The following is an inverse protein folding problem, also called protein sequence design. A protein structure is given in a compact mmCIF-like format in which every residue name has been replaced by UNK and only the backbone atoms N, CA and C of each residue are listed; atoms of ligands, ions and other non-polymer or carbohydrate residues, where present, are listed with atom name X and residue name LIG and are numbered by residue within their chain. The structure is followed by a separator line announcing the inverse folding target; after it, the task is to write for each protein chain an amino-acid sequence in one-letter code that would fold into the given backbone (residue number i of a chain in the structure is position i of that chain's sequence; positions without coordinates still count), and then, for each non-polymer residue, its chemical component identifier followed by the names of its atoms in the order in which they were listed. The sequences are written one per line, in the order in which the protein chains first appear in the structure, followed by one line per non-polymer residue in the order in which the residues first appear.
data_IF_523911684155
#
_entry.id   IF_523911684155
#
_cell.length_a   1.000
_cell.length_b   1.000
_cell.length_c   1.000
_cell.angle_alpha   90.00
_cell.angle_beta   90.00
_cell.angle_gamma   90.00
#
_symmetry.space_group_name_H-M   'P 1'
#
loop_
_entity.id
_entity.type
_entity.pdbx_description
1 polymer ?
#
# COMPACT_ATOMS: atom_id res chain seq x y z
N UNK A 1 -13.55 25.00 -41.22
CA UNK A 1 -12.22 25.17 -39.54
C UNK A 1 -11.98 23.95 -39.04
N UNK A 2 -12.69 23.96 -38.12
CA UNK A 2 -12.53 23.00 -36.64
C UNK A 2 -12.62 21.36 -36.98
N UNK A 3 -13.75 21.40 -37.99
CA UNK A 3 -14.06 19.78 -38.56
C UNK A 3 -12.40 19.43 -39.55
N UNK A 4 -12.09 20.12 -40.60
CA UNK A 4 -11.15 20.16 -41.87
C UNK A 4 -9.67 19.89 -40.35
N UNK A 5 -9.93 20.77 -39.07
CA UNK A 5 -8.54 20.60 -38.41
C UNK A 5 -8.42 19.31 -37.60
N UNK A 6 -9.37 19.01 -37.26
CA UNK A 6 -9.78 17.31 -36.62
C UNK A 6 -9.27 16.32 -37.33
N UNK A 7 -9.89 16.24 -38.80
CA UNK A 7 -9.55 15.21 -39.64
C UNK A 7 -8.10 15.09 -40.19
N UNK A 8 -7.48 16.58 -40.64
CA UNK A 8 -5.84 16.48 -40.76
C UNK A 8 -5.06 15.84 -39.07
N UNK A 9 -5.43 16.23 -38.44
CA UNK A 9 -4.82 15.71 -36.73
C UNK A 9 -5.03 13.84 -37.32
N UNK A 10 -6.12 13.51 -37.35
CA UNK A 10 -6.48 12.07 -37.24
C UNK A 10 -5.56 11.47 -38.92
N UNK A 11 -5.24 12.56 -40.06
CA UNK A 11 -4.63 11.84 -40.91
C UNK A 11 -3.25 11.03 -40.68
N UNK A 12 -2.58 12.03 -39.24
CA UNK A 12 -1.14 12.45 -38.75
C UNK A 12 -0.70 10.60 -38.84
N UNK A 13 -1.20 9.84 -38.12
CA UNK A 13 -0.67 8.60 -37.25
C UNK A 13 -2.11 8.05 -37.04
N UNK A 14 -2.06 6.23 -37.84
CA UNK A 14 -3.39 6.18 -38.11
C UNK A 14 -3.82 4.90 -36.81
N UNK A 15 -2.66 4.97 -35.75
CA UNK A 15 -2.60 4.23 -34.51
C UNK A 15 -2.97 5.47 -33.23
N UNK A 16 -3.35 6.57 -33.64
CA UNK A 16 -3.80 7.66 -32.70
C UNK A 16 -4.70 8.24 -33.27
N UNK A 17 -6.28 8.31 -32.83
CA UNK A 17 -7.30 8.84 -32.84
C UNK A 17 -7.82 9.97 -32.00
N UNK A 18 -7.49 11.17 -32.86
CA UNK A 18 -8.49 11.86 -31.82
C UNK A 18 -9.82 12.12 -31.66
N UNK A 19 -10.28 12.43 -30.76
CA UNK A 19 -11.87 12.86 -30.32
C UNK A 19 -12.32 14.29 -30.33
N UNK A 20 -13.74 14.55 -30.36
CA UNK A 20 -13.87 15.83 -30.96
C UNK A 20 -15.67 16.24 -29.85
N UNK A 21 -15.87 16.37 -28.65
CA UNK A 21 -16.83 17.06 -28.28
C UNK A 21 -17.71 18.13 -28.78
N UNK A 22 -18.66 18.12 -29.66
CA UNK A 22 -19.09 19.23 -30.19
C UNK A 22 -20.62 19.88 -29.22
N UNK A 23 -20.89 21.40 -29.04
CA UNK A 23 -21.77 21.68 -28.60
C UNK A 23 -23.33 21.31 -28.71
N UNK A 24 -24.10 20.52 -27.91
CA UNK A 24 -25.58 19.56 -28.64
C UNK A 24 -26.40 20.39 -27.33
N UNK A 25 -27.56 20.51 -27.81
CA UNK A 25 -28.76 21.46 -27.66
C UNK A 25 -28.17 22.78 -26.69
N UNK A 26 -27.53 23.68 -27.38
CA UNK A 26 -26.46 24.75 -26.49
C UNK A 26 -25.61 24.16 -24.97
N UNK A 27 -25.05 23.60 -25.10
CA UNK A 27 -24.83 22.73 -24.01
C UNK A 27 -23.37 22.39 -24.13
N UNK A 28 -22.25 21.99 -23.68
CA UNK A 28 -21.02 21.61 -23.48
C UNK A 28 -20.66 21.67 -21.97
N UNK A 29 -19.55 20.35 -22.15
CA UNK A 29 -18.68 19.87 -21.02
C UNK A 29 -17.53 20.23 -20.84
N UNK A 30 -17.19 20.70 -20.16
CA UNK A 30 -15.75 21.43 -19.37
C UNK A 30 -14.86 21.10 -18.22
N UNK A 31 -14.50 20.15 -18.10
CA UNK A 31 -13.76 19.49 -16.93
C UNK A 31 -15.27 19.11 -15.94
N UNK A 32 -15.48 19.65 -15.00
CA UNK A 32 -16.51 19.53 -14.05
C UNK A 32 -17.37 20.44 -14.46
N UNK A 33 -17.43 21.23 -15.27
CA UNK A 33 -18.54 22.26 -15.54
C UNK A 33 -19.44 21.75 -16.35
N UNK A 34 -20.39 21.75 -16.81
CA UNK A 34 -21.70 21.97 -17.87
C UNK A 34 -21.94 23.62 -18.15
N UNK A 35 -21.16 23.94 -19.32
CA UNK A 35 -21.67 25.40 -19.82
C UNK A 35 -22.56 25.30 -21.01
N UNK A 36 -23.58 26.37 -20.58
CA UNK A 36 -24.98 26.27 -21.10
C UNK A 36 -24.86 27.87 -21.54
N UNK A 37 -24.86 28.18 -22.91
CA UNK A 37 -25.12 29.36 -24.14
C UNK A 37 -26.53 29.44 -24.43
N UNK A 38 -26.38 30.71 -23.36
CA UNK A 38 -28.06 31.34 -23.09
C UNK A 38 -28.60 31.96 -25.24
N UNK A 39 -29.47 32.52 -25.20
CA UNK A 39 -30.28 33.08 -26.10
C UNK A 39 -29.70 34.64 -26.43
N UNK A 40 -29.18 35.18 -25.30
CA UNK A 40 -28.54 36.28 -25.21
C UNK A 40 -27.16 36.28 -25.57
N UNK A 41 -26.51 35.15 -26.16
CA UNK A 41 -24.81 34.55 -25.90
C UNK A 41 -24.19 34.62 -24.67
N UNK A 42 -24.86 35.28 -22.99
CA UNK A 42 -24.38 34.82 -22.53
C UNK A 42 -24.38 33.27 -21.87
N UNK A 43 -23.20 32.88 -20.46
CA UNK A 43 -23.12 31.93 -20.43
C UNK A 43 -23.57 31.36 -19.19
N UNK A 44 -23.85 30.30 -18.82
CA UNK A 44 -24.60 29.78 -17.60
C UNK A 44 -23.79 28.37 -16.86
N UNK A 45 -23.51 28.48 -16.24
CA UNK A 45 -22.66 26.87 -15.75
C UNK A 45 -23.13 26.22 -14.52
N UNK A 46 -23.06 24.94 -14.58
CA UNK A 46 -23.79 23.86 -13.64
C UNK A 46 -23.02 22.98 -13.37
N UNK A 47 -23.20 22.24 -12.38
CA UNK A 47 -21.74 20.68 -12.19
C UNK A 47 -22.02 19.81 -13.11
N UNK A 48 -21.15 19.83 -13.93
CA UNK A 48 -21.32 18.08 -14.88
C UNK A 48 -20.97 17.52 -13.96
N UNK A 49 -21.78 16.34 -14.42
CA UNK A 49 -21.84 14.81 -14.29
C UNK A 49 -22.14 13.84 -15.33
N UNK A 50 -20.54 12.83 -14.96
CA UNK A 50 -20.52 12.18 -16.25
C UNK A 50 -21.54 11.03 -16.39
N UNK A 51 -21.92 10.58 -17.51
CA UNK A 51 -23.30 9.31 -17.43
C UNK A 51 -23.02 7.81 -16.62
N UNK A 52 -21.33 7.82 -16.18
CA UNK A 52 -20.39 6.72 -15.46
C UNK A 52 -20.99 7.22 -13.98
N UNK A 53 -21.27 8.24 -13.36
CA UNK A 53 -21.31 8.85 -12.32
C UNK A 53 -22.55 7.74 -11.51
N UNK A 54 -21.89 7.17 -10.80
CA UNK A 54 -23.05 6.18 -9.98
C UNK A 54 -23.69 6.41 -8.44
N UNK A 55 -22.78 7.85 -8.60
CA UNK A 55 -23.62 8.71 -6.99
C UNK A 55 -23.13 8.30 -5.59
N UNK A 56 -21.93 6.96 -5.85
CA UNK A 56 -21.35 6.46 -4.53
C UNK A 56 -20.23 7.37 -4.12
N UNK A 57 -19.92 7.72 -2.82
CA UNK A 57 -19.27 8.74 -2.56
C UNK A 57 -18.81 7.86 -0.86
N UNK A 58 -17.93 8.05 0.20
CA UNK A 58 -17.36 7.53 1.18
C UNK A 58 -18.64 7.39 1.87
N UNK A 59 -18.60 6.06 1.97
CA UNK A 59 -20.02 5.56 3.24
C UNK A 59 -19.75 6.50 4.27
N UNK A 60 -20.97 6.73 5.05
CA UNK A 60 -20.82 7.45 6.56
C UNK A 60 -20.71 6.54 7.30
N UNK A 61 -20.89 4.85 7.32
CA UNK A 61 -20.58 3.93 8.29
C UNK A 61 -19.01 3.38 7.88
N UNK A 62 -18.33 3.38 7.13
CA UNK A 62 -17.01 2.94 6.72
C UNK A 62 -16.09 3.63 7.93
N UNK A 63 -14.92 2.75 7.92
CA UNK A 63 -13.94 2.82 8.81
C UNK A 63 -13.00 3.76 8.38
N UNK A 64 -13.32 5.67 8.67
CA UNK A 64 -12.31 6.20 7.91
C UNK A 64 -12.80 7.46 8.90
N UNK A 65 -11.55 8.18 9.15
CA UNK A 65 -11.64 9.31 9.79
C UNK A 65 -12.42 10.27 10.04
N UNK A 66 -13.01 10.85 10.83
CA UNK A 66 -14.45 11.67 10.51
C UNK A 66 -13.61 13.02 9.87
N UNK A 67 -12.49 13.66 9.66
CA UNK A 67 -12.21 14.70 8.71
C UNK A 67 -12.41 14.25 7.09
N UNK A 68 -12.18 13.17 7.16
CA UNK A 68 -12.18 12.67 6.00
C UNK A 68 -13.74 12.63 5.27
N UNK A 69 -14.40 12.06 5.53
CA UNK A 69 -15.81 12.13 5.75
C UNK A 69 -16.46 13.89 5.58
N UNK A 70 -16.08 14.53 6.76
CA UNK A 70 -16.41 15.80 6.42
C UNK A 70 -15.63 16.47 5.67
N UNK A 71 -14.48 16.04 5.19
CA UNK A 71 -14.29 16.66 3.99
C UNK A 71 -14.84 16.73 2.63
N UNK A 72 -15.66 15.30 2.09
CA UNK A 72 -16.26 14.90 1.35
C UNK A 72 -17.52 15.87 1.10
N UNK A 73 -17.98 16.41 2.01
CA UNK A 73 -18.93 17.14 1.93
C UNK A 73 -18.57 18.48 1.89
N UNK A 74 -17.44 18.84 2.52
CA UNK A 74 -16.87 20.59 2.28
C UNK A 74 -16.97 20.65 0.81
N UNK A 75 -15.92 19.79 0.18
CA UNK A 75 -15.31 19.39 -1.52
C UNK A 75 -16.69 20.15 -2.30
N UNK A 76 -17.76 19.13 -2.03
CA UNK A 76 -18.84 18.99 -3.41
C UNK A 76 -19.57 20.20 -3.05
N UNK A 77 -19.73 20.47 -1.83
CA UNK A 77 -20.40 22.14 -1.60
C UNK A 77 -19.86 22.87 -2.21
N UNK A 78 -18.92 23.27 -1.93
CA UNK A 78 -17.50 24.03 -2.36
C UNK A 78 -18.16 24.41 -3.79
N UNK A 79 -17.53 23.25 -4.34
CA UNK A 79 -18.03 23.24 -5.87
C UNK A 79 -19.20 23.58 -6.56
N UNK A 80 -20.32 23.26 -6.04
CA UNK A 80 -21.76 23.85 -6.11
C UNK A 80 -21.45 25.03 -6.09
N UNK A 81 -21.07 25.80 -5.16
CA UNK A 81 -20.73 27.54 -4.63
C UNK A 81 -19.67 27.59 -5.84
N UNK A 82 -19.26 27.34 -6.75
CA UNK A 82 -18.03 27.76 -7.44
C UNK A 82 -18.33 27.54 -8.25
N UNK A 83 -19.09 26.53 -9.01
CA UNK A 83 -19.35 25.94 -10.54
C UNK A 83 -20.77 26.38 -10.90
N UNK A 84 -21.26 26.63 -9.93
CA UNK A 84 -23.11 27.21 -10.41
C UNK A 84 -22.82 28.67 -10.18
N UNK A 85 -23.31 29.50 -11.41
CA UNK A 85 -23.18 30.88 -11.77
C UNK A 85 -25.13 31.05 -11.30
N UNK A 86 -25.97 30.46 -11.63
CA UNK A 86 -26.90 31.13 -11.32
C UNK A 86 -27.71 30.21 -10.07
N UNK A 87 -28.46 31.72 -9.50
CA UNK A 87 -28.73 31.25 -7.67
C UNK A 87 -29.49 29.78 -7.45
N UNK A 88 -30.61 30.06 -8.67
CA UNK A 88 -31.69 29.08 -9.03
C UNK A 88 -30.76 27.55 -9.23
N UNK A 89 -29.87 27.02 -9.99
CA UNK A 89 -29.08 26.45 -10.15
C UNK A 89 -28.28 25.88 -9.25
N UNK A 90 -27.72 26.70 -8.79
CA UNK A 90 -26.97 26.57 -7.31
C UNK A 90 -27.71 26.01 -6.02
N UNK A 91 -29.23 26.54 -6.16
CA UNK A 91 -30.17 25.70 -5.22
C UNK A 91 -30.80 24.21 -5.34
N UNK A 92 -30.67 23.93 -6.64
CA UNK A 92 -31.17 22.79 -7.06
C UNK A 92 -30.21 21.57 -6.87
N UNK A 93 -28.73 22.40 -7.28
CA UNK A 93 -27.43 21.60 -6.90
C UNK A 93 -27.89 21.07 -5.39
N UNK A 94 -27.84 22.32 -4.64
CA UNK A 94 -27.20 22.02 -2.95
C UNK A 94 -28.55 21.23 -2.32
N UNK A 95 -29.72 20.87 -2.94
CA UNK A 95 -30.62 20.06 -2.24
C UNK A 95 -30.07 18.60 -3.25
N UNK A 96 -29.58 18.23 -3.62
CA UNK A 96 -29.55 17.72 -5.14
C UNK A 96 -28.02 16.66 -3.86
N UNK A 97 -27.22 17.41 -3.47
CA UNK A 97 -25.89 17.19 -2.71
C UNK A 97 -26.62 16.46 -1.17
N UNK A 98 -27.74 17.30 -0.81
CA UNK A 98 -28.16 16.84 0.57
C UNK A 98 -28.84 15.48 0.67
N UNK A 99 -29.45 15.45 -0.36
CA UNK A 99 -30.59 14.20 -1.12
C UNK A 99 -28.92 12.78 -1.06
N UNK A 100 -27.97 13.08 -2.14
CA UNK A 100 -27.07 12.55 -2.25
C UNK A 100 -26.47 11.89 -1.05
N UNK A 101 -25.86 12.37 -0.07
CA UNK A 101 -25.06 12.52 0.93
C UNK A 101 -26.19 11.52 1.91
N UNK A 102 -27.19 12.26 2.24
CA UNK A 102 -28.20 11.42 3.02
C UNK A 102 -28.33 9.28 2.65
N UNK A 103 -28.32 9.56 1.29
CA UNK A 103 -28.34 7.99 0.70
C UNK A 103 -27.00 7.65 0.83
N UNK A 104 -26.06 8.20 1.05
CA UNK A 104 -24.76 7.55 1.47
C UNK A 104 -24.84 7.35 3.03
N UNK A 105 -26.07 7.74 3.88
CA UNK A 105 -25.47 7.13 4.82
C UNK A 105 -25.80 8.24 6.10
N UNK A 106 -25.13 9.69 5.52
CA UNK A 106 -24.51 10.94 5.90
C UNK A 106 -26.04 11.32 6.86
N UNK A 107 -25.37 11.43 8.67
CA UNK A 107 -26.87 12.37 9.27
C UNK A 107 -26.83 13.66 8.97
N UNK A 108 -28.31 14.02 8.95
CA UNK A 108 -28.34 15.57 8.41
C UNK A 108 -27.66 16.61 9.29
N UNK A 109 -27.85 16.57 10.64
CA UNK A 109 -26.68 17.25 11.44
C UNK A 109 -25.23 17.05 10.93
N UNK A 110 -24.98 16.56 11.08
CA UNK A 110 -23.35 16.15 10.21
C UNK A 110 -23.30 17.09 8.99
N UNK A 111 -23.94 16.84 8.06
CA UNK A 111 -24.14 17.53 6.61
C UNK A 111 -23.83 18.92 7.08
N UNK A 112 -24.70 19.52 7.74
CA UNK A 112 -24.88 21.06 7.83
C UNK A 112 -23.78 21.41 8.92
N UNK A 113 -23.44 20.68 9.77
CA UNK A 113 -22.14 21.48 10.48
C UNK A 113 -21.42 21.46 9.43
N UNK A 114 -20.59 20.25 8.49
CA UNK A 114 -19.76 20.78 7.62
C UNK A 114 -19.50 21.20 6.82
N UNK A 115 -20.94 21.83 6.15
CA UNK A 115 -21.03 22.75 5.22
C UNK A 115 -20.27 24.44 5.77
N UNK A 116 -20.01 24.63 6.66
CA UNK A 116 -19.54 25.55 7.39
C UNK A 116 -17.92 25.74 8.15
N UNK A 117 -17.01 26.30 7.77
CA UNK A 117 -15.58 25.78 8.17
C UNK A 117 -15.91 26.80 9.36
N UNK A 118 -15.79 25.47 10.43
CA UNK A 118 -15.69 26.35 11.97
C UNK A 118 -14.66 27.43 11.74
N UNK A 119 -14.06 28.32 11.93
CA UNK A 119 -12.96 29.19 12.41
C UNK A 119 -12.68 27.94 13.33
N UNK A 120 -11.43 27.55 13.46
CA UNK A 120 -11.14 27.24 14.51
C UNK A 120 -10.30 28.02 14.39
N UNK A 121 -9.75 29.01 15.72
CA UNK A 121 -8.99 30.02 16.06
C UNK A 121 -7.43 28.18 16.24
N UNK A 122 -6.73 28.60 15.67
CA UNK A 122 -5.81 27.66 15.85
C UNK A 122 -4.93 28.60 16.48
N UNK A 123 -4.59 28.29 17.70
CA UNK A 123 -3.51 28.35 18.34
C UNK A 123 -2.36 28.31 18.07
N UNK A 124 -1.65 29.16 17.66
CA UNK A 124 0.20 29.26 17.24
C UNK A 124 0.70 27.72 17.83
N UNK A 125 0.00 26.33 17.33
CA UNK A 125 0.85 25.33 17.33
C UNK A 125 2.38 25.05 16.64
N UNK A 126 3.01 25.26 17.43
CA UNK A 126 4.36 25.03 16.36
C UNK A 126 4.53 24.13 15.67
N UNK A 127 4.57 24.27 14.12
CA UNK A 127 4.59 23.44 13.01
C UNK A 127 5.17 21.81 13.46
N UNK A 128 4.10 21.23 13.11
CA UNK A 128 4.28 19.59 13.27
C UNK A 128 6.09 19.27 12.94
N UNK A 129 7.01 18.93 13.98
CA UNK A 129 8.38 18.51 12.92
C UNK A 129 8.71 17.57 12.07
N UNK A 130 7.67 16.53 12.39
CA UNK A 130 7.62 14.91 11.64
C UNK A 130 5.94 14.61 11.07
N UNK A 131 5.65 14.00 10.76
CA UNK A 131 4.75 13.21 10.34
C UNK A 131 4.90 11.71 10.04
N UNK A 132 3.86 10.95 10.53
CA UNK A 132 3.91 9.30 10.69
C UNK A 132 2.58 8.64 10.13
N UNK A 133 2.42 7.69 9.08
CA UNK A 133 1.52 7.02 8.55
C UNK A 133 0.95 5.59 9.12
N UNK A 134 -0.09 5.62 9.66
CA UNK A 134 -0.62 4.47 10.25
C UNK A 134 -1.94 4.55 9.77
N UNK A 135 -2.60 3.14 9.60
CA UNK A 135 -3.81 2.32 9.61
C UNK A 135 -5.15 3.08 10.48
N UNK A 136 -5.84 3.59 10.02
CA UNK A 136 -7.39 3.58 10.61
C UNK A 136 -7.82 2.79 11.50
N UNK A 137 -7.69 3.34 12.97
CA UNK A 137 -8.08 2.07 13.91
C UNK A 137 -9.45 3.44 14.94
N UNK A 138 -10.33 2.70 14.50
CA UNK A 138 -11.26 3.53 15.33
C UNK A 138 -11.37 3.70 16.84
N UNK A 139 -11.38 4.60 17.42
CA UNK A 139 -11.12 4.95 18.78
C UNK A 139 -9.47 5.17 18.91
N UNK A 140 -8.37 4.56 18.69
CA UNK A 140 -7.31 4.30 18.90
C UNK A 140 -6.30 5.06 18.17
N UNK A 141 -6.39 5.19 16.66
CA UNK A 141 -5.96 6.31 16.13
C UNK A 141 -5.74 7.67 16.30
N UNK A 142 -7.16 8.30 16.64
CA UNK A 142 -7.27 9.46 17.34
C UNK A 142 -7.00 9.61 18.50
N UNK A 143 -6.61 9.11 19.81
CA UNK A 143 -5.71 9.14 20.67
C UNK A 143 -4.54 8.30 20.69
N UNK A 144 -3.84 8.08 19.65
CA UNK A 144 -2.42 7.97 19.16
C UNK A 144 -2.14 9.75 18.53
N UNK A 145 -3.36 9.95 17.88
CA UNK A 145 -2.52 11.44 17.37
C UNK A 145 -2.70 12.57 18.57
N UNK A 146 -3.86 12.24 19.14
CA UNK A 146 -3.54 13.11 20.31
C UNK A 146 -2.39 13.18 21.38
N UNK A 147 -2.31 11.87 21.55
CA UNK A 147 -0.76 11.86 22.42
C UNK A 147 0.47 12.10 21.52
N UNK A 148 0.50 12.18 20.25
CA UNK A 148 2.00 12.45 19.34
C UNK A 148 1.84 14.14 18.96
N UNK A 149 0.87 14.97 19.26
CA UNK A 149 0.66 15.95 18.85
C UNK A 149 1.49 17.04 19.88
N UNK A 150 1.90 16.91 21.22
CA UNK A 150 2.68 17.89 22.33
C UNK A 150 4.18 17.56 21.57
N UNK A 151 4.46 15.96 21.44
CA UNK A 151 5.67 15.75 20.72
C UNK A 151 6.08 16.34 19.61
N UNK A 152 5.19 17.14 18.88
CA UNK A 152 5.56 17.31 17.29
C UNK A 152 5.46 16.59 16.37
N UNK A 153 4.72 15.92 16.57
CA UNK A 153 4.21 14.53 15.48
C UNK A 153 3.09 14.43 15.12
N UNK A 154 3.21 14.52 13.89
CA UNK A 154 1.48 14.60 13.23
C UNK A 154 0.99 12.95 12.89
N UNK A 155 0.03 12.37 12.39
CA UNK A 155 -0.41 11.10 12.24
C UNK A 155 -1.50 12.00 11.43
N UNK A 156 -1.05 11.00 9.91
CA UNK A 156 -1.67 10.57 8.82
C UNK A 156 -2.33 9.50 8.35
N UNK A 157 -3.84 9.57 8.02
CA UNK A 157 -4.42 8.05 7.91
C UNK A 157 -4.35 7.80 6.72
N UNK A 158 -3.36 6.19 6.98
CA UNK A 158 -3.58 5.57 5.29
C UNK A 158 -4.41 4.01 5.08
N UNK A 159 -4.88 3.99 4.25
CA UNK A 159 -5.74 2.58 3.91
C UNK A 159 -4.47 1.53 3.81
N UNK A 160 -4.11 0.49 4.67
CA UNK A 160 -3.74 -0.51 4.32
C UNK A 160 -4.33 -1.39 2.81
N UNK A 161 -5.72 -1.83 2.83
CA UNK A 161 -6.21 -2.61 1.97
C UNK A 161 -7.11 -1.50 0.92
N UNK A 162 -6.28 -1.00 -0.04
CA UNK A 162 -6.62 -0.44 -1.04
C UNK A 162 -7.10 -1.40 -2.20
N UNK A 163 -8.25 -0.84 -2.97
CA UNK A 163 -8.92 -1.90 -4.09
C UNK A 163 -7.50 -2.10 -5.25
N UNK A 164 -6.53 -1.15 -5.51
CA UNK A 164 -5.52 -1.32 -6.11
C UNK A 164 -4.68 -2.30 -5.69
N UNK A 165 -4.32 -2.69 -4.18
CA UNK A 165 -3.95 -4.24 -3.71
C UNK A 165 -4.47 -5.28 -3.61
N UNK A 166 -5.61 -5.33 -3.71
CA UNK A 166 -6.85 -6.47 -3.76
C UNK A 166 -7.10 -6.61 -5.25
N UNK A 167 -7.13 -5.98 -6.34
CA UNK A 167 -7.40 -6.18 -7.30
C UNK A 167 -6.56 -5.98 -8.15
N UNK A 168 -5.75 -5.42 -8.21
CA UNK A 168 -4.93 -5.06 -9.26
C UNK A 168 -3.41 -5.88 -9.19
N UNK A 169 -3.17 -6.82 -9.59
CA UNK A 169 -1.85 -7.00 -9.92
C UNK A 169 -1.45 -7.98 -11.38
N UNK A 170 -1.23 -6.62 -11.83
CA UNK A 170 -0.51 -6.70 -13.40
C UNK A 170 0.59 -7.10 -13.50
N UNK A 171 1.56 -7.87 -12.36
CA UNK A 171 2.77 -8.32 -12.84
C UNK A 171 2.50 -10.10 -12.41
N UNK A 172 2.98 -10.67 -13.11
CA UNK A 172 3.30 -12.09 -12.71
C UNK A 172 4.02 -12.09 -11.07
N UNK A 173 3.52 -13.22 -10.33
CA UNK A 173 4.21 -13.50 -9.17
C UNK A 173 6.05 -14.19 -9.23
N UNK A 174 6.55 -13.63 -8.36
CA UNK A 174 8.21 -14.29 -8.68
C UNK A 174 8.19 -15.14 -8.00
N UNK A 175 8.96 -16.36 -8.14
CA UNK A 175 9.59 -17.63 -7.37
C UNK A 175 10.22 -16.76 -5.90
N UNK A 176 10.07 -17.99 -5.18
CA UNK A 176 10.21 -18.24 -4.12
C UNK A 176 11.99 -17.32 -4.66
N UNK A 177 12.80 -17.86 -4.84
CA UNK A 177 14.66 -17.21 -4.77
C UNK A 177 14.57 -16.41 -5.44
N UNK A 178 13.77 -16.03 -6.61
CA UNK A 178 13.64 -14.82 -7.30
C UNK A 178 13.43 -13.49 -6.27
N UNK A 179 12.76 -13.61 -5.29
CA UNK A 179 12.18 -13.13 -4.07
C UNK A 179 13.12 -11.70 -3.95
N UNK A 180 13.01 -11.12 -3.67
CA UNK A 180 14.04 -9.87 -3.16
C UNK A 180 13.57 -9.09 -2.02
N UNK A 181 13.95 -8.08 -1.11
CA UNK A 181 13.83 -7.57 -0.45
C UNK A 181 12.93 -8.16 1.28
N UNK A 182 13.73 -9.26 1.34
CA UNK A 182 13.17 -10.35 1.74
C UNK A 182 13.64 -10.73 3.36
N UNK A 183 13.18 -10.90 4.14
CA UNK A 183 13.25 -11.86 6.12
C UNK A 183 12.96 -13.37 5.20
N UNK A 184 14.16 -13.89 6.00
CA UNK A 184 14.02 -15.54 5.56
C UNK A 184 14.42 -16.45 6.80
N UNK A 185 14.20 -17.22 7.04
CA UNK A 185 14.23 -18.80 7.81
C UNK A 185 14.90 -19.61 7.37
N UNK A 186 16.41 -20.16 7.59
CA UNK A 186 16.68 -21.42 7.37
C UNK A 186 16.72 -22.63 8.63
N UNK A 187 16.01 -23.54 8.14
CA UNK A 187 16.22 -24.74 9.81
C UNK A 187 17.54 -25.34 9.75
N UNK A 188 18.43 -25.70 10.86
CA UNK A 188 19.24 -26.83 10.25
C UNK A 188 18.72 -28.27 10.39
N UNK A 189 19.29 -28.83 9.19
CA UNK A 189 18.33 -30.69 9.12
C UNK A 189 18.91 -31.09 10.16
N UNK A 190 19.71 -31.31 11.18
CA UNK A 190 20.39 -32.51 12.20
C UNK A 190 19.94 -31.55 13.74
N UNK A 191 19.41 -30.62 13.94
CA UNK A 191 18.38 -29.83 15.49
C UNK A 191 17.61 -28.96 15.42
N UNK A 192 16.74 -29.10 16.33
CA UNK A 192 16.39 -27.78 16.68
C UNK A 192 16.63 -25.90 15.85
N UNK A 193 17.88 -25.91 16.01
CA UNK A 193 18.62 -24.74 15.53
C UNK A 193 18.08 -24.21 14.12
N UNK A 194 17.74 -22.50 14.01
CA UNK A 194 17.56 -22.02 12.72
C UNK A 194 18.43 -20.58 12.89
N UNK A 195 18.42 -20.51 11.63
CA UNK A 195 18.87 -18.41 11.02
C UNK A 195 17.51 -17.99 10.52
N UNK A 196 17.54 -17.00 11.11
CA UNK A 196 16.94 -15.42 10.22
C UNK A 196 18.02 -14.99 9.99
N UNK A 197 17.32 -14.20 9.13
CA UNK A 197 18.35 -13.34 8.16
C UNK A 197 17.86 -12.42 6.89
N UNK A 198 18.06 -11.32 6.77
CA UNK A 198 17.47 -10.43 6.04
C UNK A 198 18.73 -10.14 4.67
N UNK A 199 17.72 -9.82 3.45
CA UNK A 199 18.35 -9.60 2.15
C UNK A 199 17.59 -9.01 1.56
N UNK A 200 18.49 -7.89 0.99
CA UNK A 200 17.82 -6.44 0.15
C UNK A 200 17.94 -7.15 -1.55
N UNK A 201 18.70 -8.25 -1.38
CA UNK A 201 18.67 -9.10 -2.90
C UNK A 201 17.91 -10.25 -2.98
N UNK A 202 17.84 -10.82 -4.48
CA UNK A 202 16.77 -12.02 -4.41
C UNK A 202 17.59 -13.03 -3.53
N UNK A 203 16.57 -13.95 -2.89
CA UNK A 203 16.88 -15.29 -2.31
C UNK A 203 17.71 -16.09 -1.72
N UNK A 204 17.72 -16.40 -3.77
CA UNK A 204 18.38 -17.37 -4.01
C UNK A 204 19.65 -17.29 -4.02
N UNK A 205 20.18 -16.00 -4.18
CA UNK A 205 21.57 -15.50 -3.95
C UNK A 205 22.38 -15.58 -2.61
N UNK A 206 21.36 -15.04 -1.79
CA UNK A 206 21.46 -15.30 -0.76
C UNK A 206 21.80 -16.32 -0.14
N UNK A 207 21.20 -17.80 -0.53
CA UNK A 207 21.25 -19.37 -0.03
C UNK A 207 22.64 -19.52 -1.01
N UNK A 208 22.50 -19.11 -1.97
CA UNK A 208 24.38 -19.63 -2.51
C UNK A 208 25.38 -19.17 -1.96
N UNK A 209 25.13 -17.51 -1.02
CA UNK A 209 26.27 -17.30 -0.25
C UNK A 209 26.30 -18.11 0.72
N UNK A 210 25.72 -18.17 1.59
CA UNK A 210 25.39 -19.16 2.43
C UNK A 210 26.29 -20.65 2.51
N UNK A 211 25.88 -21.02 1.05
CA UNK A 211 26.39 -22.35 0.92
C UNK A 211 27.99 -22.10 0.46
N UNK A 212 28.47 -21.57 0.06
CA UNK A 212 29.54 -20.68 -0.27
C UNK A 212 30.30 -20.25 0.79
N UNK A 213 29.85 -19.80 1.86
CA UNK A 213 30.42 -19.63 3.38
C UNK A 213 30.51 -20.82 4.34
N UNK A 214 29.72 -21.79 3.98
CA UNK A 214 29.82 -23.05 4.43
C UNK A 214 31.08 -24.09 4.11
N UNK A 215 31.20 -24.00 2.70
CA UNK A 215 31.90 -24.47 2.23
C UNK A 215 33.56 -23.94 2.12
N UNK A 216 33.33 -22.93 2.78
CA UNK A 216 34.87 -22.14 3.16
C UNK A 216 34.71 -22.16 4.50
N UNK A 217 34.16 -22.17 5.33
CA UNK A 217 34.28 -22.41 6.86
C UNK A 217 34.77 -21.28 7.22
N UNK A 218 33.70 -20.32 7.05
CA UNK A 218 33.95 -18.65 6.36
C UNK A 218 33.21 -18.24 8.63
N UNK A 219 34.31 -18.07 9.58
CA UNK A 219 33.52 -17.89 10.78
C UNK A 219 32.98 -16.60 10.83
N UNK A 220 32.51 -15.29 9.90
CA UNK A 220 32.18 -14.52 9.93
C UNK A 220 30.49 -14.96 9.70
N UNK A 221 29.89 -16.04 9.19
CA UNK A 221 28.88 -16.68 8.87
C UNK A 221 28.58 -17.40 10.38
N UNK A 222 27.43 -17.16 11.11
CA UNK A 222 26.80 -17.84 11.78
C UNK A 222 26.35 -19.13 11.66
N UNK A 223 25.47 -19.04 10.34
CA UNK A 223 25.17 -20.87 9.57
C UNK A 223 26.82 -21.52 9.67
N UNK A 224 28.07 -20.92 8.64
CA UNK A 224 28.97 -21.71 8.62
C UNK A 224 29.59 -22.37 10.31
N UNK A 225 29.95 -21.15 10.83
CA UNK A 225 29.81 -21.54 12.40
C UNK A 225 29.38 -22.44 12.94
N UNK A 226 28.27 -22.81 13.32
CA UNK A 226 27.40 -23.81 13.31
C UNK A 226 27.84 -25.12 12.58
N UNK A 227 27.61 -24.81 11.62
CA UNK A 227 27.90 -26.32 10.38
C UNK A 227 29.27 -26.49 10.97
N UNK A 228 30.28 -25.72 11.10
CA UNK A 228 31.61 -26.35 12.01
C UNK A 228 31.56 -26.18 13.16
N UNK A 229 31.30 -25.94 14.05
CA UNK A 229 31.01 -26.70 15.03
C UNK A 229 30.17 -27.97 15.74
N UNK A 230 29.50 -28.28 14.90
CA UNK A 230 28.18 -29.22 15.09
C UNK A 230 27.94 -30.45 14.13
N UNK A 231 28.84 -29.94 13.09
CA UNK A 231 28.92 -30.91 11.87
C UNK A 231 27.67 -31.29 11.12
N UNK A 232 26.40 -30.44 11.27
CA UNK A 232 25.45 -30.11 10.93
C UNK A 232 25.31 -29.48 9.86
N UNK A 233 24.12 -29.48 8.63
CA UNK A 233 24.06 -29.20 7.46
C UNK A 233 22.42 -28.29 8.00
N UNK A 234 22.59 -27.14 7.33
CA UNK A 234 21.15 -26.24 7.01
C UNK A 234 20.71 -26.76 5.50
N UNK A 235 19.14 -26.26 5.37
CA UNK A 235 18.30 -26.58 4.33
C UNK A 235 18.49 -25.59 3.50
N UNK A 236 19.30 -24.94 2.72
CA UNK A 236 19.29 -23.91 2.33
C UNK A 236 17.74 -23.58 1.08
N UNK A 237 17.55 -24.62 0.53
CA UNK A 237 16.72 -25.12 -0.64
C UNK A 237 14.85 -24.70 0.14
N UNK A 238 15.21 -25.03 1.75
CA UNK A 238 13.57 -24.97 2.10
C UNK A 238 13.89 -23.73 2.72
N UNK A 239 13.97 -22.36 2.66
CA UNK A 239 14.68 -21.26 2.77
C UNK A 239 12.74 -21.05 2.99
N UNK A 240 11.88 -20.13 4.24
CA UNK A 240 11.37 -19.67 4.25
C UNK A 240 11.10 -18.44 4.21
N UNK A 241 10.59 -17.81 3.49
CA UNK A 241 9.87 -16.29 3.63
C UNK A 241 9.08 -15.90 4.68
N UNK A 242 9.75 -15.04 5.36
CA UNK A 242 8.83 -14.61 6.73
C UNK A 242 8.07 -13.16 6.52
N UNK A 243 8.29 -12.64 6.15
CA UNK A 243 8.08 -11.51 5.57
C UNK A 243 9.33 -10.43 4.78
N UNK A 244 8.59 -9.12 4.38
CA UNK A 244 9.16 -8.42 3.03
C UNK A 244 9.13 -6.65 3.80
N UNK A 245 10.32 -6.48 3.61
CA UNK A 245 11.10 -5.05 3.75
C UNK A 245 11.49 -4.39 2.75
N UNK A 246 10.84 -2.93 2.10
CA UNK A 246 11.85 -2.41 1.31
C UNK A 246 13.10 -1.44 1.84
N UNK A 247 12.80 -1.25 2.59
CA UNK A 247 14.23 -0.70 3.15
C UNK A 247 15.01 -2.06 4.24
N UNK A 248 15.95 -1.21 4.64
CA UNK A 248 16.87 -1.97 5.71
C UNK A 248 16.22 -2.11 7.08
N UNK A 249 15.83 -1.39 7.37
CA UNK A 249 15.36 -0.91 8.84
C UNK A 249 13.92 -1.92 9.05
N UNK A 250 12.86 -1.27 8.14
CA UNK A 250 12.06 -2.42 8.06
C UNK A 250 12.50 -4.26 8.14
N UNK A 251 13.24 -4.52 7.75
CA UNK A 251 13.71 -5.99 7.45
C UNK A 251 14.60 -6.33 9.11
N UNK A 252 15.44 -5.63 9.11
CA UNK A 252 16.22 -5.38 10.31
C UNK A 252 15.20 -5.65 11.70
N UNK A 253 14.00 -4.68 11.82
CA UNK A 253 13.07 -4.95 12.82
C UNK A 253 12.34 -6.14 12.44
N UNK A 254 12.00 -6.66 11.24
CA UNK A 254 11.59 -8.00 10.98
C UNK A 254 12.34 -9.14 11.60
N UNK A 255 13.87 -9.25 11.41
CA UNK A 255 14.58 -9.89 11.36
C UNK A 255 14.47 -10.12 13.18
N UNK A 256 14.63 -9.34 13.62
CA UNK A 256 14.53 -9.09 15.12
C UNK A 256 13.17 -9.72 15.88
N UNK A 257 12.20 -9.30 14.58
CA UNK A 257 10.99 -9.83 15.38
C UNK A 257 10.74 -11.52 15.24
N UNK A 258 11.46 -12.03 14.20
CA UNK A 258 10.87 -13.34 14.15
C UNK A 258 12.33 -13.92 14.84
N UNK A 259 13.37 -13.62 15.12
CA UNK A 259 14.40 -14.55 16.06
C UNK A 259 13.37 -14.73 17.13
N UNK A 260 13.75 -16.33 17.56
CA UNK A 260 13.11 -16.93 18.82
C UNK A 260 14.26 -17.74 19.44
N UNK A 261 14.45 -18.15 20.50
CA UNK A 261 15.15 -18.73 21.47
C UNK A 261 16.05 -19.97 20.82
N UNK A 262 15.79 -20.51 20.18
CA UNK A 262 16.44 -21.63 19.06
C UNK A 262 17.03 -20.89 17.70
N UNK A 263 16.55 -19.70 17.17
CA UNK A 263 17.83 -19.35 16.29
C UNK A 263 18.85 -18.81 16.93
N UNK A 264 20.11 -19.49 15.92
CA UNK A 264 21.36 -19.14 16.08
C UNK A 264 22.16 -16.99 16.33
N UNK A 265 20.73 -16.86 15.89
CA UNK A 265 20.91 -14.99 15.96
C UNK A 265 21.53 -14.38 17.02
N UNK A 266 23.12 -13.85 17.26
CA UNK A 266 23.62 -13.38 18.52
C UNK A 266 23.14 -12.51 18.83
N UNK A 267 21.98 -11.80 18.67
CA UNK A 267 21.19 -10.50 19.25
C UNK A 267 20.54 -9.99 18.28
N UNK A 268 18.99 -9.95 17.78
CA UNK A 268 18.74 -8.53 17.30
C UNK A 268 17.57 -8.63 18.37
N UNK A 269 18.06 -7.07 19.16
CA UNK A 269 17.36 -6.48 20.09
C UNK A 269 16.15 -5.56 19.67
N UNK A 270 14.93 -6.62 19.61
CA UNK A 270 13.83 -5.88 19.50
C UNK A 270 13.56 -5.37 20.96
N UNK A 271 13.23 -3.94 21.35
CA UNK A 271 12.91 -2.97 22.15
C UNK A 271 12.08 -3.88 22.87
N UNK A 272 12.40 -3.49 24.65
CA UNK A 272 11.66 -4.50 25.40
C UNK A 272 9.94 -3.92 25.24
N UNK A 273 9.19 -2.90 25.40
CA UNK A 273 7.83 -2.36 24.66
C UNK A 273 7.45 -3.97 23.25
N UNK A 274 8.14 -3.82 22.58
CA UNK A 274 8.25 -4.45 21.18
C UNK A 274 8.23 -6.07 21.79
N UNK A 275 8.78 -6.20 22.75
CA UNK A 275 9.31 -7.97 23.33
C UNK A 275 7.25 -8.19 23.82
N UNK A 276 7.19 -7.56 24.95
CA UNK A 276 5.52 -7.68 25.43
C UNK A 276 4.58 -8.03 24.29
N UNK A 277 4.43 -6.94 23.38
CA UNK A 277 3.64 -7.29 22.08
C UNK A 277 3.77 -8.65 21.77
N UNK A 278 5.47 -8.75 21.15
CA UNK A 278 5.63 -10.18 20.68
C UNK A 278 4.82 -11.33 21.25
N UNK A 279 4.84 -11.63 22.62
CA UNK A 279 4.59 -12.77 23.38
C UNK A 279 3.70 -13.04 23.17
N UNK A 280 2.32 -11.63 23.26
CA UNK A 280 1.48 -11.48 23.16
C UNK A 280 0.57 -11.74 22.00
N UNK A 281 1.09 -11.24 20.79
CA UNK A 281 0.49 -12.04 19.62
C UNK A 281 0.65 -13.03 18.94
N UNK A 282 1.89 -13.27 19.67
CA UNK A 282 2.46 -15.10 19.52
C UNK A 282 1.23 -16.35 20.30
N UNK A 283 0.92 -15.69 21.61
CA UNK A 283 -0.19 -16.56 21.90
C UNK A 283 -1.21 -16.13 21.32
N UNK A 284 -2.04 -14.92 20.46
CA UNK A 284 -2.96 -15.29 19.81
C UNK A 284 -3.30 -15.68 18.75
N UNK A 285 -2.08 -15.93 18.08
CA UNK A 285 -2.17 -16.28 16.64
C UNK A 285 -2.17 -17.99 17.14
N UNK A 286 -0.77 -18.75 18.12
CA UNK A 286 -1.25 -19.66 18.36
C UNK A 286 -3.24 -20.27 18.86
N UNK A 287 -3.40 -19.22 19.06
CA UNK A 287 -5.04 -19.77 19.75
C UNK A 287 -5.74 -19.37 18.45
N UNK A 288 -5.58 -18.59 17.28
CA UNK A 288 -6.55 -19.16 16.19
C UNK A 288 -5.51 -20.16 15.17
N UNK A 289 -4.96 -20.51 15.23
CA UNK A 289 -4.30 -21.52 14.49
C UNK A 289 -5.14 -22.75 15.12
N UNK A 290 -4.74 -23.14 16.70
CA UNK A 290 -5.54 -23.65 17.06
C UNK A 290 -7.34 -24.12 16.66
N UNK A 291 -8.11 -23.15 16.62
CA UNK A 291 -9.83 -22.79 15.94
C UNK A 291 -9.61 -23.56 14.95
N UNK A 292 -8.95 -22.86 13.52
CA UNK A 292 -8.71 -23.12 13.03
C UNK A 292 -8.69 -25.09 12.09
N UNK A 293 -7.30 -25.17 13.07
CA UNK A 293 -7.35 -26.74 13.39
C UNK A 293 -8.29 -27.36 13.85
N UNK A 294 -8.97 -26.97 15.03
CA UNK A 294 -10.04 -27.82 15.53
C UNK A 294 -11.85 -27.81 14.68
N UNK A 295 -11.30 -26.61 13.48
CA UNK A 295 -12.37 -26.62 12.80
C UNK A 295 -12.54 -27.97 11.88
N UNK A 296 -11.25 -27.38 11.06
CA UNK A 296 -10.66 -28.67 9.94
C UNK A 296 -11.02 -30.01 10.43
N UNK A 297 -10.16 -30.27 11.60
CA UNK A 297 -10.75 -31.36 12.42
C UNK A 297 -11.65 -32.06 12.29
N UNK A 298 -13.04 -31.86 12.83
CA UNK A 298 -14.39 -31.91 13.14
C UNK A 298 -14.97 -31.50 11.82
N UNK A 299 -14.56 -31.54 10.23
CA UNK A 299 -14.85 -31.50 9.18
C UNK A 299 -14.28 -32.75 8.73
N UNK A 300 -13.52 -33.43 9.01
CA UNK A 300 -12.59 -34.28 9.02
C UNK A 300 -13.51 -35.60 9.79
N UNK A 301 -13.82 -35.51 11.04
CA UNK A 301 -14.54 -36.36 11.52
C UNK A 301 -16.46 -36.81 11.05
N UNK A 302 -16.86 -35.56 10.63
CA UNK A 302 -17.55 -35.62 10.02
C UNK A 302 -18.28 -36.28 8.51
N UNK A 303 -16.61 -36.30 7.52
CA UNK A 303 -16.89 -36.85 6.48
C UNK A 303 -16.52 -38.73 6.51
N UNK A 304 -16.03 -38.96 8.01
CA UNK A 304 -15.85 -40.20 8.20
C UNK A 304 -17.01 -41.20 8.92
N UNK A 305 -18.17 -40.64 9.13
CA UNK A 305 -19.12 -41.17 9.91
C UNK A 305 -20.70 -41.73 9.04
N UNK A 306 -20.35 -41.89 7.19
CA UNK A 306 -20.92 -42.37 6.70
C UNK A 306 -20.99 -43.13 5.68
N UNK A 307 -20.44 -44.54 6.36
CA UNK A 307 -20.13 -45.91 5.61
C UNK A 307 -20.20 -47.59 6.77
N UNK A 308 -21.22 -47.70 6.53
CA UNK A 308 -21.50 -48.65 7.35
C UNK A 308 -22.67 -48.83 7.98
N UNK A 309 -23.96 -49.60 6.88
CA UNK A 309 -24.70 -50.51 6.84
C UNK A 309 -25.51 -50.67 5.61
N UNK A 310 -26.14 -52.12 5.41
CA UNK A 310 -26.30 -53.02 4.08
C UNK A 310 -27.92 -52.73 4.26
N UNK A 311 -28.79 -52.19 2.43
CA UNK A 311 -29.91 -52.39 2.43
C UNK A 311 -30.40 -53.46 2.32
N UNK A 312 -31.47 -53.74 3.06
CA UNK A 312 -32.63 -54.65 2.67
C UNK A 312 -33.73 -54.21 1.53
N UNK A 313 -34.04 -54.87 0.75
CA UNK A 313 -35.12 -54.68 -0.53
C UNK A 313 -36.46 -54.98 -0.19
N UNK A 314 -37.54 -54.02 -0.31
CA UNK A 314 -38.43 -54.41 -0.73
C UNK A 314 -38.78 -53.23 -2.00
N UNK A 315 -39.29 -54.09 -2.79
CA UNK A 315 -39.78 -53.84 -4.26
C UNK A 315 -41.25 -53.34 -3.92
N UNK A 316 -41.80 -51.92 -4.50
CA UNK A 316 -42.93 -51.89 -5.02
C UNK A 316 -42.82 -50.47 -6.48
N UNK A 317 -43.35 -51.39 -7.33
CA UNK A 317 -43.52 -50.42 -8.86
C UNK A 317 -44.63 -49.74 -8.79
N UNK A 318 -44.20 -48.20 -8.99
CA UNK A 318 -44.88 -47.25 -9.85
C UNK A 318 -44.70 -46.77 -10.61
N UNK A 319 -45.37 -46.44 -11.81
CA UNK A 319 -45.12 -46.17 -13.08
C UNK A 319 -45.35 -44.83 -13.66
N UNK A 320 -45.16 -43.67 -13.75
CA UNK A 320 -45.36 -42.70 -14.43
C UNK A 320 -44.56 -41.79 -15.21
N UNK A 321 -44.74 -42.30 -16.07
CA UNK A 321 -43.83 -41.28 -17.47
C UNK A 321 -43.71 -39.82 -17.31
N UNK A 322 -43.13 -38.96 -18.05
CA UNK A 322 -42.96 -37.81 -18.26
C UNK A 322 -41.60 -37.46 -18.55
N UNK A 323 -41.25 -37.98 -20.07
CA UNK A 323 -40.63 -36.95 -21.76
C UNK A 323 -39.11 -36.23 -21.00
N UNK A 324 -37.84 -36.12 -21.28
CA UNK A 324 -36.95 -35.74 -21.64
C UNK A 324 -37.46 -34.56 -22.71
N UNK A 325 -36.34 -33.25 -22.82
CA UNK A 325 -36.06 -32.43 -24.14
C UNK A 325 -34.17 -32.28 -24.14
N UNK A 326 -34.14 -32.64 -25.02
CA UNK A 326 -32.26 -32.42 -24.95
C UNK A 326 -32.12 -31.22 -25.90
N UNK A 327 -30.98 -30.89 -26.34
CA UNK A 327 -29.73 -30.12 -27.19
C UNK A 327 -29.42 -28.79 -27.06
N UNK A 328 -27.84 -28.53 -26.85
CA UNK A 328 -27.13 -28.54 -27.29
C UNK A 328 -26.51 -27.84 -29.10
N UNK A 329 -25.24 -27.15 -28.89
CA UNK A 329 -25.23 -26.59 -29.93
C UNK A 329 -23.64 -25.87 -29.62
N UNK A 330 -22.32 -26.20 -29.76
CA UNK A 330 -21.48 -26.74 -30.87
C UNK A 330 -21.00 -25.07 -31.42
N UNK A 331 -19.83 -25.44 -31.70
CA UNK A 331 -18.77 -24.42 -32.19
C UNK A 331 -18.77 -24.26 -33.33
N UNK A 332 -17.09 -24.13 -34.24
CA UNK A 332 -16.02 -22.91 -34.06
C UNK A 332 -15.43 -22.39 -35.13
N UNK A 333 -13.78 -21.99 -35.28
CA UNK A 333 -13.02 -21.88 -36.23
C UNK A 333 -11.58 -20.75 -35.48
N UNK A 334 -10.77 -21.04 -35.36
CA UNK A 334 -9.58 -21.30 -35.48
C UNK A 334 -8.79 -20.11 -36.04
N UNK A 335 -7.05 -19.82 -35.62
CA UNK A 335 -5.83 -20.18 -36.15
C UNK A 335 -4.68 -19.93 -35.46
N UNK A 336 -3.53 -20.62 -35.22
CA UNK A 336 -2.28 -20.08 -35.11
C UNK A 336 -1.57 -19.44 -35.63
N UNK A 337 -0.50 -18.70 -35.30
CA UNK A 337 1.00 -19.08 -35.72
C UNK A 337 1.95 -18.11 -34.83
N UNK A 338 3.34 -18.85 -34.88
CA UNK A 338 4.29 -18.01 -34.02
C UNK A 338 5.21 -17.42 -34.86
N UNK A 339 6.34 -17.10 -34.52
CA UNK A 339 7.10 -16.31 -34.99
C UNK A 339 8.46 -15.21 -34.23
N UNK A 340 9.07 -16.10 -33.64
CA UNK A 340 10.13 -15.03 -32.93
C UNK A 340 11.64 -14.62 -34.08
N UNK A 341 11.54 -13.49 -34.22
CA UNK A 341 12.67 -12.77 -35.11
C UNK A 341 13.39 -11.95 -34.24
N UNK A 342 14.67 -12.58 -33.23
CA UNK A 342 15.54 -11.27 -32.86
C UNK A 342 16.41 -11.11 -33.56
N UNK A 343 17.06 -9.57 -34.28
CA UNK A 343 18.10 -9.44 -34.85
C UNK A 343 18.52 -7.76 -34.21
N UNK A 344 19.99 -7.66 -33.68
CA UNK A 344 20.89 -6.87 -33.37
C UNK A 344 21.13 -6.17 -35.08
N UNK A 345 21.14 -4.77 -34.79
CA UNK A 345 22.65 -3.81 -35.70
C UNK A 345 22.48 -2.54 -35.55
N UNK A 346 23.60 -1.89 -34.90
CA UNK A 346 24.51 -0.99 -35.34
C UNK A 346 23.78 0.87 -35.21
N UNK A 347 23.80 1.35 -34.72
CA UNK A 347 24.68 2.56 -34.79
C UNK A 347 24.42 3.26 -36.06
N UNK A 348 23.65 4.83 -36.12
CA UNK A 348 24.87 5.73 -36.58
C UNK A 348 23.86 7.34 -36.08
N UNK A 349 25.02 8.17 -35.62
CA UNK A 349 24.73 9.69 -35.38
C UNK A 349 24.01 10.76 -36.04
N UNK A 350 23.36 11.31 -35.60
CA UNK A 350 22.50 12.76 -36.22
C UNK A 350 22.34 13.70 -35.60
N UNK A 351 23.21 14.71 -34.76
CA UNK A 351 23.03 15.94 -34.39
C UNK A 351 22.64 17.04 -35.25
N UNK A 352 21.37 17.64 -35.13
CA UNK A 352 21.52 19.20 -35.74
C UNK A 352 20.46 20.06 -34.52
N UNK A 353 21.64 21.08 -33.90
CA UNK A 353 21.06 22.39 -33.35
C UNK A 353 20.88 23.12 -34.88
N UNK A 354 19.73 24.17 -34.37
CA UNK A 354 20.00 25.15 -33.97
C UNK A 354 18.23 26.01 -32.89
N UNK A 355 18.97 27.10 -32.67
CA UNK A 355 19.46 28.78 -32.60
C UNK A 355 18.73 29.20 -31.83
N UNK A 356 19.12 30.22 -30.97
CA UNK A 356 18.33 31.04 -29.87
C UNK A 356 17.86 32.23 -30.89
N UNK A 357 16.49 33.11 -30.36
CA UNK A 357 16.99 34.69 -30.54
C UNK A 357 15.91 34.93 -29.77
N UNK A 358 16.40 36.04 -29.27
CA UNK A 358 16.00 37.62 -28.23
C UNK A 358 14.39 37.72 -27.74
N UNK A 359 14.46 38.42 -26.60
CA UNK A 359 13.15 39.84 -25.81
C UNK A 359 11.72 39.41 -25.88
N UNK A 360 11.48 39.90 -24.90
CA UNK A 360 11.61 40.90 -24.00
C UNK A 360 10.12 40.68 -22.56
N UNK A 361 10.74 41.36 -21.76
CA UNK A 361 9.43 42.19 -20.57
C UNK A 361 8.01 41.28 -20.71
N UNK A 362 7.42 40.79 -19.34
CA UNK A 362 6.68 41.60 -18.08
C UNK A 362 6.44 40.66 -17.20
N UNK A 363 6.46 41.16 -15.96
CA UNK A 363 7.05 40.79 -14.68
C UNK A 363 4.63 40.70 -14.23
N UNK A 364 4.30 39.55 -13.81
CA UNK A 364 3.20 38.80 -13.02
C UNK A 364 3.50 37.83 -12.16
N UNK A 365 3.70 38.24 -11.24
CA UNK A 365 4.01 37.09 -9.70
C UNK A 365 2.43 36.55 -9.91
N UNK A 366 2.78 35.14 -9.88
CA UNK A 366 2.04 34.09 -9.21
C UNK A 366 2.90 32.95 -8.99
N UNK A 367 2.57 32.60 -7.39
CA UNK A 367 3.43 31.92 -6.44
C UNK A 367 2.87 30.32 -6.23
N UNK A 368 4.01 29.73 -7.67
CA UNK A 368 3.81 28.29 -7.95
C UNK A 368 4.20 27.59 -7.06
N UNK A 369 3.48 26.33 -6.32
CA UNK A 369 4.30 25.98 -5.89
C UNK A 369 5.30 24.59 -5.74
N UNK A 370 6.65 24.93 -5.38
CA UNK A 370 7.95 24.14 -5.92
C UNK A 370 7.59 22.93 -6.14
N UNK A 371 7.86 22.20 -6.85
CA UNK A 371 7.97 20.21 -7.18
C UNK A 371 9.59 20.65 -7.10
N UNK A 372 9.92 20.09 -6.17
CA UNK A 372 11.60 19.53 -5.82
C UNK A 372 11.80 18.93 -6.71
N UNK A 373 12.62 19.24 -7.69
CA UNK A 373 13.28 17.83 -8.32
C UNK A 373 14.61 17.94 -7.99
N UNK A 374 14.53 16.14 -7.68
CA UNK A 374 15.96 15.80 -6.92
C UNK A 374 16.66 15.78 -8.19
N UNK A 375 17.74 16.24 -8.36
CA UNK A 375 19.05 16.26 -8.79
C UNK A 375 19.78 15.38 -8.59
N UNK A 376 20.15 14.41 -9.56
CA UNK A 376 21.28 13.63 -9.37
C UNK A 376 22.76 13.86 -9.23
N UNK A 377 23.00 13.77 -7.84
CA UNK A 377 24.43 13.77 -7.80
C UNK A 377 25.45 12.30 -7.66
N UNK A 378 26.22 12.27 -8.64
CA UNK A 378 26.63 11.19 -9.18
C UNK A 378 27.76 11.00 -7.68
N UNK A 379 27.87 9.69 -7.08
CA UNK A 379 28.43 9.37 -6.34
C UNK A 379 30.07 8.80 -7.24
N UNK A 380 31.04 8.77 -6.26
CA UNK A 380 32.32 8.37 -6.22
C UNK A 380 32.31 6.59 -5.82
N UNK A 381 32.96 5.91 -6.70
CA UNK A 381 33.46 4.88 -7.01
C UNK A 381 33.08 3.61 -6.11
N UNK A 382 32.21 2.54 -6.08
CA UNK A 382 32.54 1.50 -5.64
C UNK A 382 33.65 0.92 -5.02
N UNK A 383 34.12 1.03 -3.29
CA UNK A 383 35.09 0.05 -2.53
C UNK A 383 34.11 -1.17 -2.00
N UNK A 384 34.75 -1.90 -2.48
CA UNK A 384 34.10 -2.98 -1.81
C UNK A 384 34.77 -3.43 -0.38
N UNK A 385 33.94 -3.47 0.60
CA UNK A 385 33.67 -3.27 1.93
C UNK A 385 33.47 -4.24 2.88
N UNK A 386 34.34 -5.32 3.43
CA UNK A 386 34.13 -6.85 4.03
C UNK A 386 32.81 -6.34 5.03
N UNK A 387 32.91 -7.61 5.43
CA UNK A 387 31.90 -7.68 6.51
C UNK A 387 32.41 -7.53 8.00
N UNK A 388 31.43 -6.66 8.53
CA UNK A 388 31.69 -6.21 10.13
C UNK A 388 30.40 -6.30 10.94
N UNK A 389 30.05 -6.99 11.71
CA UNK A 389 29.23 -7.06 12.49
C UNK A 389 29.60 -5.85 13.68
N UNK A 390 29.21 -5.10 14.08
CA UNK A 390 29.65 -3.66 14.85
C UNK A 390 28.70 -4.13 16.12
N UNK A 391 29.14 -4.60 17.25
CA UNK A 391 29.15 -4.76 18.51
C UNK A 391 28.73 -2.73 19.04
N UNK A 392 27.24 -2.89 19.84
CA UNK A 392 27.64 -1.41 20.29
C UNK A 392 27.46 -1.90 21.88
N UNK A 393 28.67 -1.55 22.19
CA UNK A 393 29.46 -1.53 23.80
C UNK A 393 28.38 -0.42 24.12
N UNK A 394 27.37 -0.45 25.45
CA UNK A 394 26.97 0.52 26.06
C UNK A 394 27.75 0.70 27.48
N UNK A 395 28.44 1.66 26.95
CA UNK A 395 29.11 2.24 28.32
C UNK A 395 28.65 2.81 29.34
N UNK A 396 28.23 2.36 29.97
CA UNK A 396 27.68 2.92 31.57
C UNK A 396 28.75 3.97 32.44
N UNK A 397 28.02 5.08 32.41
CA UNK A 397 28.62 5.78 33.07
C UNK A 397 29.13 6.07 34.97
N UNK A 398 29.81 5.19 35.48
CA UNK A 398 30.51 5.11 36.76
C UNK A 398 30.69 6.61 37.03
N UNK A 399 29.94 6.98 37.90
CA UNK A 399 29.98 7.64 38.78
C UNK A 399 31.18 7.77 40.04
N UNK A 400 32.18 8.89 40.12
CA UNK A 400 33.23 8.80 40.92
C UNK A 400 32.83 8.74 42.88
N UNK A 401 33.38 8.42 43.66
CA UNK A 401 32.89 8.33 45.63
C UNK A 401 33.46 9.74 45.37
N UNK A 402 32.44 10.17 46.23
CA UNK A 402 32.06 11.28 46.99
C UNK A 402 33.36 11.29 48.15
N UNK A 403 34.14 12.47 48.02
CA UNK A 403 35.05 12.82 49.07
C UNK A 403 34.11 13.71 50.43
N UNK A 404 34.20 12.46 51.79
CA UNK A 404 33.57 13.34 52.87
C UNK A 404 34.15 14.36 53.38
N UNK A 405 33.34 15.27 53.55
CA UNK A 405 33.79 16.47 54.08
C UNK A 405 32.84 17.02 54.79
N UNK A 406 33.08 16.72 56.48
CA UNK A 406 32.25 17.34 57.79
C UNK A 406 31.99 18.79 57.75
N UNK A 407 30.79 19.20 57.87
CA UNK A 407 30.32 20.65 58.27
C UNK A 407 30.08 20.96 59.23
N UNK A 408 30.68 20.95 60.67
CA UNK A 408 29.80 21.44 62.09
C UNK A 408 29.32 23.07 61.44
N UNK A 409 28.47 23.56 61.49
CA UNK A 409 27.91 24.18 61.88
C UNK A 409 26.83 24.76 62.76
N UNK A 410 26.54 25.46 64.08
CA UNK A 410 26.15 25.88 64.64
C UNK A 410 24.79 26.15 64.84
N UNK A 411 23.90 25.81 66.35
CA UNK A 411 22.48 26.32 66.45
C UNK A 411 22.70 28.15 66.80
N UNK A 412 21.35 28.58 66.07
CA UNK A 412 21.01 29.64 66.96
C UNK A 412 20.11 30.55 66.13
#
# INVERSE_FOLDING_TARGET
MVAEFHALLNSIYPDIQFTMEAEANSQMAFLDVLVHRKTDGSLRTTVYRKATNTRQVLSYQSNHPLCHKRSCVRTLYKRAETHCSEKGDKAAELHYLQRMFTSNGYPRSFIERSRHPRQVIRPVIEPLKVWRAMPYIKNVSEAVARLFQPLGIGVAHKPEATIRRLVMRPKAPLSRGETANVVYRVQCGSCEANYVGETGKRLQTRMSEHARAVRRMDQLSLVAEHCAASGHTFSFHDAEILGRGIDQTARETLEAWHTIPSSINRCTILPAAYQALRVRLNQQNRRQEFKLFTVASKRITSQNTCLGEPMQHTNTFDVITAENTNQQGLRPGMNMDAGEHSLHTNTDDGRLQPGNDSATTDETCTDRCKRGTRNRHAGPGQQTRAMQTRSMALAIPTQPPGEAKEKQINYQ
#
